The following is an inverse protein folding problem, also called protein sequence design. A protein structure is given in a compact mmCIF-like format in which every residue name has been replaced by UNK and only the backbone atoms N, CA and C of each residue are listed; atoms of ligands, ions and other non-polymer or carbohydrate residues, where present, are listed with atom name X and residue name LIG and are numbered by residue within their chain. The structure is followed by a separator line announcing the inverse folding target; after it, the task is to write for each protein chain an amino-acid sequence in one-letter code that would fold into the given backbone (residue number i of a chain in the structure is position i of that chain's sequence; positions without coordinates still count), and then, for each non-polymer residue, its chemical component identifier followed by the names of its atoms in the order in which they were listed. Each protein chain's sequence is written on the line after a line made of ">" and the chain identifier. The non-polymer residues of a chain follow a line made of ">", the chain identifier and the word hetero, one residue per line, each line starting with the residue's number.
data_IF_231463236963
#
_entry.id   IF_231463236963
#
_cell.length_a   1.000
_cell.length_b   1.000
_cell.length_c   1.000
_cell.angle_alpha   90.00
_cell.angle_beta   90.00
_cell.angle_gamma   90.00
#
_symmetry.space_group_name_H-M   'P 1'
#
loop_
_entity.id
_entity.type
_entity.pdbx_description
1 polymer ?
#
# COMPACT_ATOMS: atom_id res chain seq x y z
N UNK A 1 -15.57 -40.48 -4.20
CA UNK A 1 -16.51 -38.92 -4.61
C UNK A 1 -16.76 -39.23 -6.31
N UNK A 2 -17.98 -39.77 -5.94
CA UNK A 2 -18.99 -40.12 -7.56
C UNK A 2 -18.71 -38.79 -8.38
N UNK A 3 -19.39 -37.41 -8.05
CA UNK A 3 -19.30 -36.34 -8.76
C UNK A 3 -18.58 -35.43 -8.45
N UNK A 4 -17.88 -35.10 -9.14
CA UNK A 4 -16.47 -33.59 -8.41
C UNK A 4 -17.49 -32.33 -8.49
N UNK A 5 -17.29 -31.99 -7.79
CA UNK A 5 -18.24 -30.80 -7.09
C UNK A 5 -17.50 -29.25 -6.70
N UNK A 6 -16.17 -29.61 -6.71
CA UNK A 6 -14.87 -28.59 -6.18
C UNK A 6 -14.32 -28.43 -7.27
N UNK A 7 -13.33 -27.48 -7.06
CA UNK A 7 -12.34 -26.29 -7.59
C UNK A 7 -12.98 -26.59 -9.18
N UNK A 8 -14.43 -26.42 -9.74
CA UNK A 8 -14.93 -26.90 -11.06
C UNK A 8 -14.57 -25.36 -12.00
N UNK A 9 -13.89 -24.61 -11.85
CA UNK A 9 -13.56 -23.58 -12.57
C UNK A 9 -12.36 -22.78 -12.30
N UNK A 10 -11.19 -23.63 -11.76
CA UNK A 10 -10.05 -22.65 -10.69
C UNK A 10 -8.87 -23.74 -11.72
N UNK A 11 -8.55 -23.03 -12.10
CA UNK A 11 -6.81 -22.94 -12.94
C UNK A 11 -5.65 -23.48 -12.05
N UNK A 12 -5.71 -23.08 -10.86
CA UNK A 12 -4.74 -23.11 -10.28
C UNK A 12 -4.39 -22.66 -9.11
N UNK A 13 -3.88 -22.92 -8.00
CA UNK A 13 -3.88 -22.68 -6.30
C UNK A 13 -2.84 -22.44 -6.31
N UNK A 14 -1.26 -21.69 -6.12
CA UNK A 14 -0.76 -21.57 -5.09
C UNK A 14 -0.40 -20.63 -3.88
N UNK A 15 0.23 -21.28 -3.29
CA UNK A 15 1.02 -21.08 -1.56
C UNK A 15 1.37 -19.80 -1.96
N UNK A 16 0.83 -18.34 -0.90
CA UNK A 16 1.53 -17.20 -0.90
C UNK A 16 2.43 -18.01 0.53
N UNK A 17 3.69 -16.95 0.57
CA UNK A 17 5.09 -16.61 1.86
C UNK A 17 3.85 -15.99 2.89
N UNK A 18 3.96 -16.42 4.05
CA UNK A 18 2.89 -15.91 5.16
C UNK A 18 3.57 -14.47 5.02
N UNK A 19 2.63 -13.55 6.28
CA UNK A 19 2.84 -12.22 6.45
C UNK A 19 3.92 -12.21 7.12
N UNK A 20 4.31 -12.59 7.85
CA UNK A 20 6.05 -13.18 9.11
C UNK A 20 7.03 -13.61 7.92
N UNK A 21 6.72 -14.14 6.77
CA UNK A 21 8.06 -14.37 6.05
C UNK A 21 8.33 -13.28 4.90
N UNK A 22 7.93 -12.67 4.68
CA UNK A 22 7.66 -11.23 3.71
C UNK A 22 7.98 -10.12 4.57
N UNK A 23 7.74 -9.89 5.90
CA UNK A 23 7.71 -8.99 7.08
C UNK A 23 9.65 -9.36 7.24
N UNK A 24 9.87 -10.51 7.19
CA UNK A 24 11.17 -10.84 7.73
C UNK A 24 12.42 -10.46 6.88
N UNK A 25 12.05 -9.85 5.49
CA UNK A 25 12.77 -10.16 4.29
C UNK A 25 12.72 -8.16 3.91
N UNK A 26 12.19 -7.83 4.83
CA UNK A 26 12.35 -6.14 4.41
C UNK A 26 11.77 -5.89 6.04
N UNK A 27 12.32 -5.55 7.14
CA UNK A 27 11.93 -5.40 8.30
C UNK A 27 11.60 -3.47 8.18
N UNK A 28 10.68 -3.55 8.92
CA UNK A 28 10.91 -2.13 9.16
C UNK A 28 11.55 -1.53 9.63
N UNK A 29 12.71 -0.68 9.92
CA UNK A 29 13.45 0.18 10.62
C UNK A 29 12.84 1.00 11.57
N UNK A 30 14.03 1.27 12.60
CA UNK A 30 13.04 2.16 13.44
C UNK A 30 12.89 3.63 12.88
N UNK A 31 13.88 4.22 12.38
CA UNK A 31 13.50 5.96 11.70
C UNK A 31 12.23 5.08 10.87
N UNK A 32 11.92 4.28 10.20
CA UNK A 32 10.80 3.98 9.06
C UNK A 32 9.12 3.76 9.99
N UNK A 33 9.52 3.16 11.14
CA UNK A 33 8.60 2.79 12.53
C UNK A 33 8.21 4.60 12.83
N UNK A 34 9.26 5.44 13.00
CA UNK A 34 8.86 6.61 13.43
C UNK A 34 8.23 7.79 12.05
N UNK A 35 8.44 7.39 11.47
CA UNK A 35 7.91 8.17 10.23
C UNK A 35 6.81 8.11 9.83
N UNK A 36 6.14 6.42 9.97
CA UNK A 36 4.98 6.08 10.05
C UNK A 36 4.27 6.33 11.27
N UNK A 37 4.48 6.27 12.26
CA UNK A 37 3.78 6.66 13.73
C UNK A 37 3.68 7.84 13.74
N UNK A 38 4.62 8.78 13.44
CA UNK A 38 4.38 10.58 13.98
C UNK A 38 3.59 10.70 12.36
N UNK A 39 3.65 10.60 11.18
CA UNK A 39 2.79 10.89 10.07
C UNK A 39 1.30 10.26 10.72
N UNK A 40 0.86 9.16 11.20
CA UNK A 40 -0.23 8.62 11.66
C UNK A 40 -0.96 9.35 12.54
N UNK A 41 -0.29 9.85 13.67
CA UNK A 41 -0.42 11.06 14.73
C UNK A 41 -0.55 12.17 14.00
N UNK A 42 0.17 12.98 13.23
CA UNK A 42 -0.11 14.01 12.37
C UNK A 42 -1.90 14.25 11.71
N UNK A 43 -1.74 13.05 11.06
CA UNK A 43 -3.30 12.58 10.43
C UNK A 43 -4.28 13.12 11.33
N UNK A 44 -4.31 12.25 12.76
CA UNK A 44 -5.06 12.19 13.47
C UNK A 44 -5.38 13.54 14.07
N UNK A 45 -4.36 14.23 14.19
CA UNK A 45 -4.34 15.68 14.76
C UNK A 45 -5.07 16.73 13.72
N UNK A 46 -4.67 16.58 12.47
CA UNK A 46 -5.97 17.37 11.28
C UNK A 46 -7.10 17.08 11.31
N UNK A 47 -7.40 15.88 11.31
CA UNK A 47 -8.80 15.40 11.36
C UNK A 47 -9.11 15.68 12.47
N UNK A 48 -8.82 15.31 13.94
CA UNK A 48 -9.25 16.11 15.32
C UNK A 48 -9.52 17.85 15.04
N UNK A 49 -8.95 18.92 14.08
CA UNK A 49 -8.99 19.81 13.93
C UNK A 49 -8.06 20.23 15.16
N UNK A 50 -6.99 19.19 15.58
CA UNK A 50 -5.53 20.31 16.42
C UNK A 50 -4.39 20.33 16.13
N UNK A 51 -5.03 20.67 14.63
CA UNK A 51 -3.36 21.04 13.59
C UNK A 51 -4.25 21.45 12.56
N UNK A 52 -3.66 22.75 11.81
CA UNK A 52 -4.23 23.52 10.73
C UNK A 52 -4.27 23.20 9.79
N UNK A 53 -3.04 22.52 9.57
CA UNK A 53 -2.26 22.07 8.19
C UNK A 53 -3.56 21.00 7.28
N UNK A 54 -3.03 21.62 5.49
CA UNK A 54 -3.77 20.56 4.89
C UNK A 54 -3.14 19.17 4.75
N UNK A 55 -3.82 18.16 5.01
CA UNK A 55 -3.45 16.84 4.35
C UNK A 55 -4.03 16.75 2.75
N UNK A 56 -2.13 16.54 2.18
CA UNK A 56 -2.57 15.98 0.77
C UNK A 56 -1.61 15.28 0.30
N UNK A 57 -2.51 13.86 -0.45
CA UNK A 57 -1.93 12.70 -0.77
C UNK A 57 -1.89 12.88 -1.87
N UNK A 58 -0.78 12.93 -2.49
CA UNK A 58 -0.12 13.24 -4.03
C UNK A 58 0.65 11.84 -4.32
N UNK A 59 0.83 11.35 -5.38
CA UNK A 59 1.84 10.69 -6.20
C UNK A 59 1.33 10.27 -7.42
N UNK A 60 1.91 8.80 -8.19
CA UNK A 60 1.50 7.67 -8.98
C UNK A 60 0.25 7.48 -8.98
N UNK A 61 -0.66 7.51 -9.91
CA UNK A 61 -1.20 6.34 -9.99
C UNK A 61 -1.71 5.29 -9.65
N UNK A 62 -0.50 4.45 -10.13
CA UNK A 62 -0.14 3.15 -9.79
C UNK A 62 1.22 2.94 -10.02
N UNK A 63 2.07 2.19 -8.96
CA UNK A 63 3.18 2.14 -9.18
C UNK A 63 4.06 0.75 -9.66
N UNK A 64 4.26 1.47 -11.05
CA UNK A 64 4.99 -0.18 -11.67
C UNK A 64 5.84 -0.17 -11.72
N UNK A 65 7.30 0.65 -11.58
CA UNK A 65 9.05 0.82 -11.81
C UNK A 65 9.52 1.70 -9.90
N UNK A 66 9.60 0.53 -8.65
CA UNK A 66 9.68 0.83 -7.69
C UNK A 66 11.45 2.33 -7.81
N UNK A 67 11.84 1.97 -8.66
CA UNK A 67 13.50 3.12 -8.77
C UNK A 67 12.97 4.42 -9.15
N UNK A 68 11.74 4.41 -9.86
CA UNK A 68 11.06 5.74 -10.42
C UNK A 68 10.41 5.97 -9.05
N UNK A 69 9.66 5.34 -8.32
CA UNK A 69 9.01 5.27 -7.20
C UNK A 69 9.91 6.19 -6.40
N UNK A 70 11.19 5.68 -5.43
CA UNK A 70 11.97 6.20 -4.92
C UNK A 70 12.10 7.40 -5.48
N UNK A 71 12.40 8.10 -6.65
CA UNK A 71 13.09 8.85 -7.15
C UNK A 71 11.97 9.71 -6.57
N UNK A 72 10.63 9.50 -6.94
CA UNK A 72 9.76 10.50 -6.92
C UNK A 72 9.96 10.82 -5.64
N UNK A 73 10.04 9.37 -4.67
CA UNK A 73 9.80 10.13 -3.09
C UNK A 73 10.53 10.73 -2.41
N UNK A 74 12.31 10.83 -3.42
CA UNK A 74 13.09 11.79 -3.11
C UNK A 74 12.74 13.10 -3.22
N UNK A 75 12.28 13.27 -4.61
CA UNK A 75 11.32 15.05 -4.34
C UNK A 75 10.83 15.34 -4.07
N UNK A 76 9.66 14.31 -3.86
CA UNK A 76 8.68 14.82 -2.43
C UNK A 76 8.77 15.13 -1.14
N UNK A 77 10.09 14.46 -0.41
CA UNK A 77 10.62 14.68 0.95
C UNK A 77 11.03 16.19 0.64
N UNK A 78 11.92 16.65 -0.46
CA UNK A 78 12.11 17.78 0.06
C UNK A 78 11.01 18.93 -0.62
N UNK A 79 10.17 18.48 -1.02
CA UNK A 79 8.94 19.70 -1.62
C UNK A 79 8.37 19.74 0.41
N UNK A 80 8.59 18.19 0.83
CA UNK A 80 7.63 18.47 1.99
C UNK A 80 8.12 19.11 3.03
N UNK A 81 9.22 18.92 3.55
CA UNK A 81 10.21 19.69 4.34
C UNK A 81 9.95 21.79 3.60
N UNK A 82 9.67 21.88 2.72
CA UNK A 82 9.53 22.93 2.28
C UNK A 82 8.26 23.95 2.92
N UNK A 83 6.87 23.22 2.74
CA UNK A 83 5.99 23.15 2.75
C UNK A 83 5.40 22.50 4.69
N UNK A 84 6.15 21.88 4.93
CA UNK A 84 5.83 21.24 6.06
C UNK A 84 4.65 22.49 7.34
N UNK A 85 4.93 23.48 7.85
CA UNK A 85 4.09 24.19 8.23
C UNK A 85 2.74 24.77 7.84
N UNK A 86 2.53 24.39 6.75
CA UNK A 86 1.00 24.65 5.79
C UNK A 86 0.58 22.99 5.60
N UNK A 87 1.27 22.05 4.81
CA UNK A 87 0.94 21.14 4.41
C UNK A 87 1.43 19.32 4.93
N UNK A 88 0.62 18.68 4.90
CA UNK A 88 1.00 17.66 5.28
C UNK A 88 0.86 16.75 4.21
N UNK A 89 2.15 16.50 3.54
CA UNK A 89 2.43 15.56 2.51
C UNK A 89 2.78 14.15 2.58
N UNK A 90 1.81 13.10 1.72
CA UNK A 90 1.81 11.73 1.84
C UNK A 90 1.97 11.22 0.42
N UNK A 91 3.10 10.47 0.19
CA UNK A 91 3.33 9.88 -0.78
C UNK A 91 2.15 8.98 -1.05
N UNK A 92 1.17 9.18 -2.38
CA UNK A 92 0.24 8.25 -2.98
C UNK A 92 1.50 6.84 -3.35
N UNK A 93 0.95 5.54 -2.87
CA UNK A 93 1.95 4.30 -3.35
C UNK A 93 0.86 3.41 -3.34
N UNK A 94 -0.09 3.48 -4.32
CA UNK A 94 -0.96 2.15 -4.95
C UNK A 94 -0.29 1.83 -6.08
N UNK A 95 -0.78 0.28 -5.17
CA UNK A 95 0.07 -0.89 -6.47
C UNK A 95 -0.62 -1.31 -7.64
N UNK A 96 -2.39 -1.17 -7.33
CA UNK A 96 -3.54 -2.00 -8.51
C UNK A 96 -3.88 -0.32 -8.71
N UNK A 97 -5.24 -0.35 -9.36
CA UNK A 97 -6.15 0.18 -10.05
C UNK A 97 -7.01 -0.92 -10.55
N UNK A 98 -7.95 -1.05 -9.63
CA UNK A 98 -9.69 -1.76 -10.17
C UNK A 98 -9.72 -1.33 -11.34
N UNK A 99 -10.19 -2.09 -12.38
CA UNK A 99 -10.94 -2.43 -13.66
C UNK A 99 -11.88 -3.15 -14.15
N UNK A 100 -12.74 -2.89 -14.92
CA UNK A 100 -14.00 -3.76 -15.21
C UNK A 100 -13.76 -4.44 -16.26
N UNK A 101 -12.59 -3.85 -17.13
CA UNK A 101 -12.21 -4.27 -18.27
C UNK A 101 -10.23 -5.38 -18.26
N UNK A 102 -9.89 -5.85 -18.88
CA UNK A 102 -8.90 -6.92 -19.34
C UNK A 102 -7.68 -5.71 -19.64
N UNK A 103 -6.94 -5.96 -18.48
CA UNK A 103 -5.46 -4.99 -17.99
C UNK A 103 -4.51 -5.33 -17.22
N UNK A 104 -3.51 -4.70 -17.00
CA UNK A 104 -2.47 -4.86 -15.93
C UNK A 104 -3.08 -4.71 -14.68
N UNK A 105 -2.56 -6.19 -13.61
CA UNK A 105 -3.66 -6.18 -12.49
C UNK A 105 -2.50 -5.38 -11.32
N UNK A 106 -1.50 -4.94 -11.02
CA UNK A 106 -0.76 -3.91 -10.40
C UNK A 106 0.55 -4.66 -9.96
N UNK A 107 1.43 -4.12 -9.38
CA UNK A 107 2.89 -4.23 -9.14
C UNK A 107 2.87 -6.00 -7.86
N UNK A 108 1.94 -5.85 -7.07
CA UNK A 108 1.62 -6.91 -6.28
C UNK A 108 1.25 -8.40 -7.17
N UNK A 109 0.98 -7.84 -7.83
CA UNK A 109 -0.27 -9.14 -8.62
C UNK A 109 0.83 -9.58 -9.88
N UNK A 110 1.18 -9.05 -10.80
CA UNK A 110 1.92 -8.70 -11.44
C UNK A 110 3.33 -7.82 -12.16
N UNK A 111 4.71 -8.29 -11.10
CA UNK A 111 5.44 -7.54 -11.05
C UNK A 111 6.35 -7.22 -12.19
N UNK A 112 6.23 -8.23 -13.15
CA UNK A 112 7.08 -8.03 -14.40
C UNK A 112 6.38 -7.33 -15.46
N UNK A 113 4.97 -7.25 -15.35
CA UNK A 113 4.53 -6.77 -16.53
C UNK A 113 4.36 -7.67 -17.73
N UNK A 114 3.91 -8.66 -17.54
CA UNK A 114 4.38 -10.11 -18.53
C UNK A 114 3.27 -11.22 -17.85
N UNK A 115 2.11 -10.94 -17.15
CA UNK A 115 0.99 -11.78 -16.68
C UNK A 115 1.80 -13.40 -16.61
N UNK A 116 2.89 -13.14 -15.36
CA UNK A 116 3.70 -14.20 -14.97
C UNK A 116 3.07 -14.60 -13.92
N UNK A 117 1.96 -13.40 -13.34
CA UNK A 117 1.93 -13.64 -11.72
C UNK A 117 1.79 -14.26 -10.53
N UNK A 118 3.84 -13.43 -10.47
CA UNK A 118 4.95 -13.79 -9.59
C UNK A 118 3.97 -13.23 -8.11
N UNK A 119 3.20 -13.51 -7.07
CA UNK A 119 2.28 -12.54 -6.34
C UNK A 119 3.88 -12.26 -5.59
N UNK A 120 4.30 -13.46 -5.01
CA UNK A 120 4.73 -13.59 -3.85
C UNK A 120 6.59 -12.53 -4.03
N UNK A 121 6.93 -12.29 -5.28
CA UNK A 121 7.93 -11.40 -5.27
C UNK A 121 7.33 -9.93 -5.24
N UNK A 122 6.09 -9.94 -5.95
CA UNK A 122 5.13 -8.53 -5.91
C UNK A 122 5.28 -8.22 -4.40
N UNK A 123 4.58 -8.86 -3.32
CA UNK A 123 4.54 -8.54 -2.18
C UNK A 123 6.13 -8.39 -1.52
N UNK A 124 6.77 -8.73 -1.56
CA UNK A 124 8.30 -8.86 -1.58
C UNK A 124 8.89 -7.10 -2.02
N UNK A 125 8.88 -6.97 -2.95
CA UNK A 125 9.01 -5.80 -3.65
C UNK A 125 8.42 -4.54 -3.67
N UNK A 126 6.56 -4.50 -3.90
CA UNK A 126 5.65 -3.67 -2.64
C UNK A 126 6.12 -3.42 -1.76
N UNK A 127 6.46 -4.42 -0.74
CA UNK A 127 6.84 -3.78 0.73
C UNK A 127 8.35 -3.18 0.97
N UNK A 128 9.46 -4.12 0.16
CA UNK A 128 10.50 -3.36 0.48
C UNK A 128 10.39 -1.88 -0.28
N UNK A 129 9.23 -1.09 -1.17
CA UNK A 129 9.42 -0.12 -1.92
C UNK A 129 8.71 0.81 -0.22
N UNK A 130 8.10 0.90 0.48
CA UNK A 130 7.14 1.35 1.54
C UNK A 130 8.42 1.74 2.58
N UNK A 131 9.01 0.31 2.96
CA UNK A 131 10.11 0.42 4.12
C UNK A 131 11.37 1.75 3.31
N UNK A 132 11.80 1.40 2.48
CA UNK A 132 12.71 2.48 1.87
C UNK A 132 11.61 3.68 1.79
N UNK A 133 10.57 4.34 1.61
CA UNK A 133 10.40 5.58 1.49
C UNK A 133 9.65 5.73 2.81
N UNK A 134 9.42 4.99 3.82
CA UNK A 134 9.60 5.39 5.48
C UNK A 134 10.78 5.63 5.65
N UNK A 135 11.88 5.06 5.60
CA UNK A 135 13.34 5.41 5.93
C UNK A 135 13.90 6.82 5.03
N UNK A 136 13.17 6.90 4.21
CA UNK A 136 13.38 8.29 3.50
C UNK A 136 12.55 9.29 4.18
N UNK A 137 11.62 8.97 5.09
CA UNK A 137 11.23 10.02 6.00
C UNK A 137 9.69 10.68 5.12
N UNK A 138 9.20 9.61 4.30
CA UNK A 138 8.06 9.82 3.31
C UNK A 138 6.93 8.53 3.51
N UNK A 139 6.13 9.62 4.69
CA UNK A 139 5.01 8.87 4.39
C UNK A 139 4.14 8.21 3.48
N UNK A 140 3.78 6.82 3.33
CA UNK A 140 3.15 6.20 2.19
C UNK A 140 1.67 6.38 2.74
N UNK A 141 0.43 6.49 1.36
CA UNK A 141 -0.73 5.92 1.67
C UNK A 141 -1.13 4.67 0.75
N UNK A 142 -1.87 4.03 0.56
CA UNK A 142 -2.24 3.12 0.02
C UNK A 142 -3.88 2.82 -0.29
N UNK A 143 -4.19 1.99 -0.73
CA UNK A 143 -5.86 1.70 -1.04
C UNK A 143 -5.75 0.03 -0.90
N UNK A 144 -6.65 -0.29 0.08
CA UNK A 144 -6.65 -1.91 0.62
C UNK A 144 -7.96 -2.27 -0.61
N UNK A 145 -7.73 -3.28 -1.41
CA UNK A 145 -8.72 -3.89 -2.29
C UNK A 145 -9.46 -5.02 -1.80
N UNK A 146 -8.73 -5.73 -1.15
CA UNK A 146 -8.95 -7.26 -0.12
C UNK A 146 -8.41 -6.86 1.05
N UNK A 147 -8.93 -8.39 2.05
CA UNK A 147 -8.89 -8.69 3.15
C UNK A 147 -7.61 -8.97 3.81
N UNK A 148 -6.18 -9.74 2.58
CA UNK A 148 -5.51 -10.25 2.91
C UNK A 148 -3.67 -9.35 2.59
N UNK A 149 -4.12 -8.43 1.53
CA UNK A 149 -2.59 -7.99 1.31
C UNK A 149 -2.32 -6.64 2.72
N UNK A 150 -3.23 -6.35 3.54
CA UNK A 150 -2.87 -5.46 4.56
C UNK A 150 -1.94 -6.01 5.61
N UNK A 151 -2.08 -7.68 5.76
CA UNK A 151 -1.17 -8.02 6.70
C UNK A 151 0.40 -7.77 5.94
N UNK A 152 0.61 -8.27 4.91
CA UNK A 152 2.02 -7.87 4.31
C UNK A 152 2.92 -6.31 4.57
N UNK A 153 1.86 -5.30 4.54
CA UNK A 153 2.27 -4.04 4.49
C UNK A 153 2.23 -3.00 5.06
N UNK A 154 0.67 -3.26 5.98
CA UNK A 154 0.08 -1.99 6.81
C UNK A 154 0.58 -1.45 7.55
N UNK A 155 1.85 -2.43 8.11
CA UNK A 155 2.87 -1.77 9.59
C UNK A 155 3.56 -0.57 9.11
N UNK A 156 3.87 -0.26 7.26
CA UNK A 156 4.64 0.87 6.56
C UNK A 156 4.02 1.60 6.07
N UNK A 157 2.68 1.92 5.98
CA UNK A 157 1.25 2.86 6.03
C UNK A 157 0.89 3.60 6.81
N UNK A 158 0.80 5.22 6.52
CA UNK A 158 1.05 6.09 7.28
C UNK A 158 -1.14 6.41 7.06
N UNK A 159 -1.57 6.70 6.18
CA UNK A 159 -3.01 6.58 5.34
C UNK A 159 -3.34 5.46 4.65
N UNK A 160 -4.68 5.36 4.85
CA UNK A 160 -5.75 3.72 3.71
C UNK A 160 -6.56 4.96 3.16
N UNK A 161 -6.87 4.10 1.78
CA UNK A 161 -8.34 4.14 0.87
C UNK A 161 -8.78 3.01 1.02
N UNK A 162 -9.93 3.16 1.30
CA UNK A 162 -11.48 2.42 0.90
C UNK A 162 -11.87 2.89 -0.09
N UNK A 163 -11.67 2.19 -1.57
CA UNK A 163 -12.47 3.06 -2.95
C UNK A 163 -13.56 3.00 -3.36
N UNK A 164 -14.18 4.04 -4.19
CA UNK A 164 -15.61 3.86 -4.19
C UNK A 164 -16.53 3.16 -4.46
N UNK A 165 -15.83 1.96 -5.33
CA UNK A 165 -16.39 0.31 -5.54
C UNK A 165 -16.46 -0.99 -4.43
N UNK A 166 -15.87 -0.27 -3.21
CA UNK A 166 -16.04 -1.04 -1.68
C UNK A 166 -16.45 -0.35 -0.83
N UNK A 167 -16.46 1.07 -0.92
CA UNK A 167 -16.75 1.42 0.54
C UNK A 167 -18.38 1.65 0.98
N UNK A 168 -18.92 0.77 -0.10
CA UNK A 168 -20.49 0.37 0.83
C UNK A 168 -20.48 -1.44 1.22
N UNK A 169 -19.13 -2.14 0.78
CA UNK A 169 -18.95 -3.36 1.41
C UNK A 169 -18.87 -3.20 2.69
N UNK A 170 -19.37 -4.36 3.55
CA UNK A 170 -19.47 -4.65 4.57
C UNK A 170 -18.02 -5.08 5.34
N UNK A 171 -17.21 -5.86 4.50
CA UNK A 171 -16.37 -6.79 5.04
C UNK A 171 -14.89 -5.70 5.03
N UNK A 172 -15.12 -4.38 4.28
CA UNK A 172 -14.08 -3.76 3.72
C UNK A 172 -14.48 -2.77 4.77
N UNK A 173 -15.62 -2.15 5.42
CA UNK A 173 -15.97 -1.36 6.64
C UNK A 173 -15.50 -1.82 7.35
N UNK A 174 -15.49 -3.57 7.98
CA UNK A 174 -14.80 -4.57 8.97
C UNK A 174 -13.27 -4.37 8.72
N UNK A 175 -12.86 -4.38 7.50
CA UNK A 175 -11.34 -3.93 7.53
C UNK A 175 -10.93 -2.93 7.90
N UNK A 176 -11.59 -1.74 7.75
CA UNK A 176 -11.07 -0.49 7.74
C UNK A 176 -11.14 0.27 9.37
N UNK A 177 -12.01 -1.02 10.65
CA UNK A 177 -12.43 -0.86 11.90
C UNK A 177 -10.68 -1.25 12.57
N UNK A 178 -10.34 -2.02 11.69
CA UNK A 178 -9.10 -2.76 12.53
C UNK A 178 -7.74 -1.98 11.41
N UNK A 179 -7.97 -0.87 10.83
CA UNK A 179 -6.64 -0.71 9.89
C UNK A 179 -6.45 0.87 11.32
#
# INVERSE_FOLDING_TARGET
>A
MTHQTDDLRILDIHNLLSPEQIRARSPLTERGAQTVYEARRAIKAVLNRDDDRLIVVMGPCSIHDVNAAREYGMRLKVLADEVADEILLIMRVYFEKPRTTVGWKGLINDPNLDDSFEINKGLGVARHLLVDLADMGVPAATEYLDLISPQYVSDAVAWGAIGARTTESQVHRELASGL
#
